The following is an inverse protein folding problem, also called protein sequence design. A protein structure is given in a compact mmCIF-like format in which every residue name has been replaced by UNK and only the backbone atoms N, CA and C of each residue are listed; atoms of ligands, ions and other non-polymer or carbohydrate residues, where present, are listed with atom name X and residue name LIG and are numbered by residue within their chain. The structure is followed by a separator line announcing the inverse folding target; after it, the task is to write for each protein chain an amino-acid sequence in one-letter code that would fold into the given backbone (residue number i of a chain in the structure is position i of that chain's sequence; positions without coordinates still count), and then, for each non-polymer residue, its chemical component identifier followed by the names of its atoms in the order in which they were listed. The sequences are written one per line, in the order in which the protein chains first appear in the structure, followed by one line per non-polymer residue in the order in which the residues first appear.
data_IF_515457103663
#
_entry.id   IF_515457103663
#
_cell.length_a   1.000
_cell.length_b   1.000
_cell.length_c   1.000
_cell.angle_alpha   90.00
_cell.angle_beta   90.00
_cell.angle_gamma   90.00
#
_symmetry.space_group_name_H-M   'P 1'
#
loop_
_entity.id
_entity.type
_entity.pdbx_description
1 polymer ?
#
# COMPACT_ATOMS: atom_id res chain seq x y z
N UNK A 1 -22.58 -18.12 58.82
CA UNK A 1 -22.73 -16.94 58.58
C UNK A 1 -23.35 -15.84 60.23
N UNK A 2 -22.49 -15.17 60.04
CA UNK A 2 -22.48 -13.94 59.82
C UNK A 2 -20.67 -13.18 59.25
N UNK A 3 -20.66 -13.00 58.15
CA UNK A 3 -21.27 -11.48 57.40
C UNK A 3 -19.76 -10.48 58.33
N UNK A 4 -18.97 -10.56 57.81
CA UNK A 4 -18.16 -8.73 57.55
C UNK A 4 -18.10 -8.22 56.37
N UNK A 5 -19.32 -7.26 56.60
CA UNK A 5 -19.18 -6.32 54.94
C UNK A 5 -18.60 -5.29 55.33
N UNK A 6 -17.68 -5.03 54.38
CA UNK A 6 -16.93 -4.22 54.22
C UNK A 6 -17.10 -3.21 53.11
N UNK A 7 -18.05 -2.41 53.22
CA UNK A 7 -18.39 -1.95 52.42
C UNK A 7 -17.14 -0.34 52.00
N UNK A 8 -16.88 -0.34 50.62
CA UNK A 8 -16.70 0.64 49.84
C UNK A 8 -15.45 1.58 50.14
N UNK A 9 -14.37 1.39 48.91
CA UNK A 9 -14.01 2.34 48.43
C UNK A 9 -14.36 2.76 47.17
N UNK A 10 -14.94 2.57 46.95
CA UNK A 10 -15.70 2.93 45.28
C UNK A 10 -15.29 4.55 44.80
N UNK A 11 -13.61 4.50 45.03
CA UNK A 11 -12.72 5.54 44.37
C UNK A 11 -13.60 5.63 43.48
N UNK A 12 -14.33 6.45 43.04
CA UNK A 12 -14.62 6.87 41.02
C UNK A 12 -13.30 7.02 41.00
N UNK A 13 -12.23 6.05 40.30
CA UNK A 13 -11.63 6.69 39.57
C UNK A 13 -12.04 7.31 37.50
N UNK A 14 -11.92 8.65 37.54
CA UNK A 14 -12.03 8.99 36.49
C UNK A 14 -11.26 7.59 35.38
N UNK A 15 -11.96 7.78 34.72
CA UNK A 15 -11.82 6.29 33.61
C UNK A 15 -10.96 7.28 32.47
N UNK A 16 -9.59 7.03 33.02
CA UNK A 16 -8.41 7.95 31.86
C UNK A 16 -7.83 7.07 31.19
N UNK A 17 -8.66 6.76 30.11
CA UNK A 17 -8.10 5.79 29.41
C UNK A 17 -7.69 6.67 28.08
N UNK A 18 -6.63 6.37 27.06
CA UNK A 18 -5.98 5.41 27.48
C UNK A 18 -5.11 5.20 28.81
N UNK A 19 -4.96 4.34 29.47
CA UNK A 19 -3.74 3.76 30.60
C UNK A 19 -2.15 2.61 30.17
N UNK A 20 -1.74 3.06 30.61
CA UNK A 20 -0.08 2.43 30.03
C UNK A 20 0.05 1.63 31.27
N UNK A 21 0.35 0.22 30.82
CA UNK A 21 0.70 -1.04 31.99
C UNK A 21 2.32 -1.31 31.26
N UNK A 22 2.97 -1.60 32.33
CA UNK A 22 4.36 -2.08 31.96
C UNK A 22 4.44 -3.35 32.46
N UNK A 23 5.81 -4.25 31.99
CA UNK A 23 6.68 -5.46 32.32
C UNK A 23 7.55 -5.90 32.17
N UNK A 24 8.90 -5.83 33.01
CA UNK A 24 10.22 -6.19 33.13
C UNK A 24 10.23 -5.37 34.46
N UNK A 25 11.52 -4.45 34.16
CA UNK A 25 12.53 -3.48 35.36
C UNK A 25 12.21 -2.19 34.74
N UNK A 26 12.50 -1.21 35.83
CA UNK A 26 12.48 0.37 35.45
C UNK A 26 13.60 0.02 34.18
N UNK A 27 14.41 -0.09 33.88
CA UNK A 27 15.35 0.06 33.20
C UNK A 27 15.00 -0.76 31.49
N UNK A 28 14.53 -1.98 31.67
CA UNK A 28 14.06 -2.90 30.72
C UNK A 28 12.54 -2.66 30.72
N UNK A 29 11.48 -2.73 29.82
CA UNK A 29 10.73 -2.74 30.04
C UNK A 29 9.71 -2.91 29.00
N UNK A 30 8.55 -3.43 28.68
CA UNK A 30 8.01 -3.44 27.23
C UNK A 30 6.38 -2.88 28.06
N UNK A 31 5.70 -2.02 27.36
CA UNK A 31 4.67 -1.35 27.44
C UNK A 31 3.39 -1.70 26.49
N UNK A 32 2.27 -1.70 27.12
CA UNK A 32 0.77 -2.04 26.57
C UNK A 32 0.23 -0.69 27.13
N UNK A 33 -1.41 -0.55 26.02
CA UNK A 33 -1.96 0.59 26.40
C UNK A 33 -3.45 -0.08 26.76
N UNK A 34 -4.43 0.16 28.06
CA UNK A 34 -5.47 -0.55 28.11
C UNK A 34 -6.38 0.63 27.54
N UNK A 35 -7.29 0.73 26.32
CA UNK A 35 -8.41 1.61 26.62
C UNK A 35 -9.82 1.49 27.09
N UNK A 36 -9.79 0.43 27.46
CA UNK A 36 -10.98 -0.03 28.24
C UNK A 36 -11.12 -1.07 29.57
N UNK A 37 -11.58 0.04 30.68
CA UNK A 37 -11.87 -1.49 32.10
C UNK A 37 -11.53 -2.71 31.92
N UNK A 38 -11.85 -3.48 30.79
CA UNK A 38 -12.21 -4.76 30.56
C UNK A 38 -10.19 -5.42 30.38
N UNK A 39 -9.98 -4.57 29.45
CA UNK A 39 -8.23 -4.76 29.24
C UNK A 39 -7.30 -4.34 30.05
N UNK A 40 -7.81 -3.60 30.96
CA UNK A 40 -7.04 -3.21 31.95
C UNK A 40 -7.20 -4.43 33.43
N UNK A 41 -8.45 -4.85 33.58
CA UNK A 41 -8.42 -5.93 34.25
C UNK A 41 -7.75 -7.58 33.99
N UNK A 42 -7.79 -7.57 32.75
CA UNK A 42 -6.81 -8.47 31.64
C UNK A 42 -5.59 -8.51 31.42
N UNK A 43 -5.52 -6.95 31.83
CA UNK A 43 -3.64 -6.99 31.82
C UNK A 43 -3.06 -6.60 33.47
N UNK A 44 -3.63 -6.28 34.28
CA UNK A 44 -3.52 -6.96 36.01
C UNK A 44 -3.54 -8.28 35.77
N UNK A 45 -4.45 -8.85 35.42
CA UNK A 45 -3.99 -10.84 35.81
C UNK A 45 -3.08 -11.35 35.27
N UNK A 46 -2.69 -10.78 33.93
CA UNK A 46 -1.57 -10.84 33.21
C UNK A 46 0.04 -10.33 33.89
N UNK A 47 -0.16 -9.61 34.95
CA UNK A 47 1.18 -9.34 35.44
C UNK A 47 1.80 -7.96 34.74
N UNK A 48 1.05 -7.18 34.00
CA UNK A 48 1.29 -5.87 33.63
C UNK A 48 0.81 -5.02 34.73
N UNK A 49 1.61 -3.83 34.75
CA UNK A 49 1.36 -3.39 36.18
C UNK A 49 1.73 -1.99 35.77
N UNK A 50 1.50 -1.02 37.10
CA UNK A 50 2.19 0.37 36.46
C UNK A 50 3.63 0.88 37.08
N UNK A 51 4.13 1.61 36.12
CA UNK A 51 5.80 1.93 35.76
C UNK A 51 6.22 1.93 37.30
N UNK A 52 5.21 2.56 38.66
CA UNK A 52 5.56 3.25 39.65
C UNK A 52 5.60 1.51 40.04
N UNK A 53 5.20 0.32 39.79
CA UNK A 53 5.40 -0.84 40.65
C UNK A 53 6.01 -1.72 39.89
N UNK A 54 7.29 -1.31 38.83
CA UNK A 54 8.18 -2.18 38.27
C UNK A 54 8.76 -2.30 39.33
N UNK A 55 9.67 -3.51 39.59
CA UNK A 55 11.06 -3.65 40.12
C UNK A 55 11.76 -2.50 39.95
N UNK A 56 12.57 -1.38 40.56
CA UNK A 56 13.87 -1.37 40.77
C UNK A 56 14.97 -1.47 40.31
N UNK A 57 15.66 -1.71 39.47
CA UNK A 57 16.65 -1.98 38.77
C UNK A 57 17.54 -1.59 40.30
N UNK A 58 18.63 -2.50 40.58
CA UNK A 58 19.32 -2.00 41.65
C UNK A 58 20.67 -1.12 41.09
N UNK A 59 21.08 -0.32 41.77
CA UNK A 59 21.70 0.74 40.86
C UNK A 59 22.73 0.15 40.42
N UNK A 60 22.93 0.44 38.96
CA UNK A 60 24.40 -0.56 38.68
C UNK A 60 25.49 -0.01 39.31
N UNK A 61 26.24 -0.59 40.07
CA UNK A 61 27.53 -0.44 40.58
C UNK A 61 28.16 -0.17 39.08
N UNK A 62 27.99 -0.01 38.43
CA UNK A 62 29.06 -0.03 36.51
C UNK A 62 29.14 1.96 36.62
N UNK A 63 30.45 2.20 37.54
CA UNK A 63 30.44 3.51 37.21
C UNK A 63 30.34 3.98 35.92
N UNK A 64 30.70 3.44 34.72
CA UNK A 64 29.92 4.21 33.52
C UNK A 64 28.97 5.19 33.12
N UNK A 65 28.07 4.34 33.83
CA UNK A 65 26.68 5.41 33.84
C UNK A 65 25.63 6.02 35.44
N UNK A 66 26.53 6.35 35.69
CA UNK A 66 26.03 6.46 37.63
C UNK A 66 25.30 7.82 36.63
N UNK A 67 23.97 8.40 36.52
CA UNK A 67 23.22 9.52 36.97
C UNK A 67 23.83 10.27 37.95
N UNK A 68 24.59 11.26 38.21
CA UNK A 68 24.28 12.05 39.04
C UNK A 68 23.42 12.94 39.78
N UNK A 69 22.80 12.18 40.12
CA UNK A 69 21.76 12.92 41.26
C UNK A 69 21.97 12.79 42.80
N UNK A 70 23.25 13.20 43.38
CA UNK A 70 23.14 13.39 44.55
C UNK A 70 23.97 14.77 44.71
N UNK A 71 23.31 16.05 45.40
CA UNK A 71 23.81 17.00 45.99
C UNK A 71 25.27 17.14 46.98
N UNK A 72 25.79 17.83 46.70
CA UNK A 72 26.58 18.21 47.98
C UNK A 72 27.81 17.65 48.19
N UNK A 73 28.78 17.72 47.65
CA UNK A 73 30.21 17.32 48.20
C UNK A 73 31.25 17.44 46.77
N UNK A 74 32.16 18.62 47.34
CA UNK A 74 33.34 18.48 46.51
C UNK A 74 34.30 17.33 45.73
N UNK A 75 33.99 17.30 44.48
CA UNK A 75 34.37 16.35 44.33
C UNK A 75 34.93 16.49 42.35
N UNK A 76 35.39 17.76 41.81
CA UNK A 76 35.54 18.46 40.53
C UNK A 76 36.27 16.92 39.87
N UNK A 77 35.95 15.53 39.54
CA UNK A 77 37.13 14.82 38.68
C UNK A 77 36.92 15.71 37.25
N UNK A 78 37.74 16.16 36.58
CA UNK A 78 37.41 16.80 35.34
C UNK A 78 37.20 15.69 34.63
N UNK A 79 36.01 15.72 33.63
CA UNK A 79 35.17 14.65 33.16
C UNK A 79 35.66 15.20 31.83
N UNK A 80 37.46 14.10 31.50
CA UNK A 80 37.58 14.41 30.02
C UNK A 80 36.86 14.38 29.14
N UNK A 81 37.12 15.81 28.25
CA UNK A 81 35.74 16.10 27.30
C UNK A 81 36.23 15.67 26.01
N UNK A 82 36.92 14.97 25.79
CA UNK A 82 37.09 13.93 24.73
C UNK A 82 36.55 12.80 24.42
N UNK A 83 35.94 12.57 25.59
CA UNK A 83 34.72 11.14 25.43
C UNK A 83 33.45 11.76 25.54
N UNK A 84 32.91 12.66 25.70
CA UNK A 84 31.48 13.13 25.39
C UNK A 84 31.11 12.92 24.23
N UNK A 85 31.94 13.07 23.28
CA UNK A 85 31.88 12.83 21.71
C UNK A 85 31.15 11.54 20.92
N UNK A 86 31.48 10.50 21.73
CA UNK A 86 31.54 9.02 20.85
C UNK A 86 29.83 8.61 20.75
N UNK A 87 29.07 9.73 21.61
CA UNK A 87 27.25 8.94 21.61
C UNK A 87 26.42 10.43 21.07
N UNK A 88 27.24 11.26 20.60
CA UNK A 88 26.14 12.59 19.59
C UNK A 88 26.70 12.14 18.44
N UNK A 89 25.78 12.00 17.19
CA UNK A 89 25.82 12.88 15.88
C UNK A 89 26.29 14.16 15.58
N UNK A 90 27.44 14.48 14.94
CA UNK A 90 27.27 16.04 14.56
C UNK A 90 26.88 16.73 13.83
N UNK A 91 26.88 17.73 14.09
CA UNK A 91 25.91 18.55 13.44
C UNK A 91 25.75 18.44 11.75
N UNK A 92 26.91 18.40 10.96
CA UNK A 92 27.33 18.11 9.76
C UNK A 92 26.17 16.67 9.81
N UNK A 93 26.57 15.84 10.40
CA UNK A 93 25.75 14.60 10.59
C UNK A 93 24.00 14.73 10.33
N UNK A 94 23.82 15.71 11.46
CA UNK A 94 22.31 15.76 11.63
C UNK A 94 22.00 16.12 10.38
N UNK A 95 22.18 17.54 9.64
CA UNK A 95 22.26 18.31 8.50
C UNK A 95 22.03 17.13 7.41
N UNK A 96 23.02 16.50 7.37
CA UNK A 96 23.50 15.34 5.98
C UNK A 96 21.87 14.87 6.19
N UNK A 97 21.69 14.06 7.27
CA UNK A 97 20.56 13.07 7.59
C UNK A 97 19.53 13.91 7.33
N UNK A 98 19.34 15.31 7.60
CA UNK A 98 18.01 15.94 7.29
C UNK A 98 17.67 16.09 6.00
N UNK A 99 18.92 16.92 5.38
CA UNK A 99 19.12 16.95 3.68
C UNK A 99 18.55 15.62 3.25
N UNK A 100 18.84 14.35 3.87
CA UNK A 100 18.86 13.51 3.15
C UNK A 100 16.61 12.69 3.19
N UNK A 101 15.97 13.24 4.44
CA UNK A 101 15.25 13.27 4.61
C UNK A 101 14.32 13.75 3.48
N UNK A 102 14.83 15.33 3.99
CA UNK A 102 13.84 16.06 2.92
C UNK A 102 13.31 15.17 1.16
N UNK A 103 14.57 15.37 1.23
CA UNK A 103 15.07 14.61 -0.51
C UNK A 103 14.58 13.43 -0.22
N UNK A 104 14.25 12.34 0.02
CA UNK A 104 12.85 11.15 0.16
C UNK A 104 12.07 11.60 -0.11
N UNK A 105 11.42 12.44 1.08
CA UNK A 105 10.21 12.45 1.34
C UNK A 105 9.94 13.57 -0.25
N UNK A 106 10.68 14.32 -0.97
CA UNK A 106 10.10 14.91 -2.20
C UNK A 106 10.24 13.58 -3.15
N UNK A 107 10.92 12.75 -3.24
CA UNK A 107 11.22 11.98 -4.52
C UNK A 107 9.69 10.68 -3.97
N UNK A 108 9.57 10.29 -2.62
CA UNK A 108 7.87 9.74 -2.38
C UNK A 108 6.59 10.68 -2.98
N UNK A 109 6.89 11.61 -2.87
CA UNK A 109 5.70 12.66 -3.10
C UNK A 109 5.48 12.89 -4.91
N UNK A 110 6.96 12.85 -5.21
CA UNK A 110 6.52 12.53 -7.12
C UNK A 110 6.55 11.51 -6.90
N UNK A 111 6.91 9.97 -6.52
CA UNK A 111 6.09 8.71 -6.69
C UNK A 111 4.37 8.47 -7.18
N UNK A 112 4.70 9.14 -5.42
CA UNK A 112 2.21 9.41 -5.64
C UNK A 112 1.63 9.85 -6.39
N UNK A 113 2.35 11.19 -6.74
CA UNK A 113 1.59 11.86 -7.64
C UNK A 113 1.43 11.07 -9.51
N UNK A 114 2.58 10.83 -9.10
CA UNK A 114 2.89 9.50 -11.02
C UNK A 114 1.87 8.24 -10.88
N UNK A 115 2.04 7.88 -9.67
CA UNK A 115 1.01 6.30 -9.27
C UNK A 115 -0.91 6.89 -10.05
N UNK A 116 -0.73 8.04 -8.78
CA UNK A 116 -2.01 8.57 -9.12
C UNK A 116 -2.38 8.54 -10.77
N UNK A 117 -1.54 9.41 -11.46
CA UNK A 117 -1.60 9.96 -13.09
C UNK A 117 -1.62 8.46 -14.03
N UNK A 118 -0.84 7.32 -13.33
CA UNK A 118 -1.03 6.00 -13.75
C UNK A 118 -1.88 5.61 -14.04
N UNK A 119 -2.74 5.39 -12.36
CA UNK A 119 -4.25 4.57 -12.66
C UNK A 119 -5.09 5.31 -13.05
N UNK A 120 -5.15 6.50 -13.32
CA UNK A 120 -6.08 7.39 -14.18
C UNK A 120 -6.11 7.21 -15.74
N UNK A 121 -4.94 6.59 -15.82
CA UNK A 121 -4.98 6.08 -17.50
C UNK A 121 -4.65 5.19 -17.66
N UNK A 122 -4.66 4.12 -16.93
CA UNK A 122 -5.09 2.46 -17.26
C UNK A 122 -6.54 3.01 -16.68
N UNK A 123 -7.24 3.55 -15.96
CA UNK A 123 -8.72 3.80 -15.88
C UNK A 123 -9.30 3.90 -17.10
N UNK A 124 -8.77 5.20 -17.24
CA UNK A 124 -9.29 5.48 -18.76
C UNK A 124 -9.01 4.67 -20.14
N UNK A 125 -7.71 3.72 -19.94
CA UNK A 125 -7.51 2.82 -21.33
C UNK A 125 -8.51 1.50 -20.94
N UNK A 126 -8.84 1.42 -20.29
CA UNK A 126 -9.47 0.09 -19.58
C UNK A 126 -11.64 0.16 -20.36
N UNK A 127 -11.33 1.49 -19.88
CA UNK A 127 -12.56 1.75 -20.51
C UNK A 127 -13.17 2.13 -21.55
N UNK A 128 -11.69 2.81 -22.21
CA UNK A 128 -12.02 2.83 -23.59
C UNK A 128 -11.76 1.00 -24.53
N UNK A 129 -11.04 0.34 -23.61
CA UNK A 129 -10.92 -0.90 -24.21
C UNK A 129 -12.21 -1.84 -24.10
N UNK A 130 -12.78 -1.47 -22.96
CA UNK A 130 -14.15 -2.16 -22.84
C UNK A 130 -15.11 -1.58 -24.24
N UNK A 131 -15.12 -0.22 -24.24
CA UNK A 131 -16.06 0.35 -25.20
C UNK A 131 -15.66 -0.30 -26.40
N UNK A 132 -14.49 -0.66 -26.92
CA UNK A 132 -13.93 -1.53 -28.49
C UNK A 132 -14.13 -2.75 -28.36
N UNK A 133 -14.41 -3.44 -27.27
CA UNK A 133 -15.15 -5.28 -26.96
C UNK A 133 -16.36 -4.83 -27.34
N UNK A 134 -17.23 -3.85 -27.12
CA UNK A 134 -18.62 -3.68 -27.10
C UNK A 134 -18.53 -3.48 -28.64
N UNK A 135 -17.93 -2.78 -28.76
CA UNK A 135 -18.25 -2.23 -30.46
C UNK A 135 -17.95 -3.64 -31.69
N UNK A 136 -16.54 -4.32 -30.76
CA UNK A 136 -16.28 -5.66 -32.05
C UNK A 136 -17.68 -6.49 -31.74
N UNK A 137 -17.88 -6.66 -30.52
CA UNK A 137 -19.00 -7.52 -30.15
C UNK A 137 -20.61 -7.02 -31.02
N UNK A 138 -20.99 -6.12 -31.41
CA UNK A 138 -21.73 -5.58 -32.08
C UNK A 138 -21.06 -5.97 -33.89
N UNK A 139 -19.94 -5.29 -34.00
CA UNK A 139 -19.39 -5.70 -35.44
C UNK A 139 -19.85 -7.59 -35.61
N UNK A 140 -19.25 -8.43 -34.50
CA UNK A 140 -19.22 -10.30 -34.78
C UNK A 140 -20.70 -10.59 -34.73
N UNK A 141 -21.76 -9.62 -33.79
CA UNK A 141 -23.04 -10.25 -33.48
C UNK A 141 -24.16 -9.65 -34.31
N UNK A 142 -24.17 -8.53 -35.33
CA UNK A 142 -24.99 -7.22 -35.60
C UNK A 142 -24.21 -6.80 -36.40
N UNK A 143 -23.21 -7.23 -37.16
CA UNK A 143 -22.71 -6.65 -38.58
C UNK A 143 -24.32 -6.79 -39.86
N UNK A 144 -23.72 -6.29 -40.52
CA UNK A 144 -24.66 -5.48 -41.41
C UNK A 144 -25.14 -6.62 -41.66
N UNK A 145 -26.79 -7.23 -41.65
CA UNK A 145 -27.34 -8.19 -42.59
C UNK A 145 -26.13 -9.26 -42.97
N UNK A 146 -25.64 -10.26 -42.03
CA UNK A 146 -25.28 -11.66 -43.04
C UNK A 146 -24.52 -11.51 -44.37
N UNK A 147 -22.64 -10.88 -44.55
CA UNK A 147 -22.66 -12.10 -45.48
C UNK A 147 -21.90 -13.00 -44.42
N UNK A 148 -23.19 -14.63 -44.21
CA UNK A 148 -22.69 -15.66 -43.97
C UNK A 148 -21.47 -16.02 -45.21
N UNK A 149 -20.25 -16.86 -44.05
CA UNK A 149 -19.49 -17.04 -44.63
C UNK A 149 -19.96 -18.66 -45.34
N UNK A 150 -21.60 -18.53 -45.20
CA UNK A 150 -21.40 -19.88 -46.48
C UNK A 150 -21.50 -19.62 -47.59
N UNK A 151 -20.20 -20.27 -48.53
CA UNK A 151 -20.49 -20.07 -49.78
C UNK A 151 -20.84 -19.69 -50.54
N UNK A 152 -21.01 -17.95 -50.39
CA UNK A 152 -21.58 -16.94 -51.42
C UNK A 152 -21.73 -17.87 -52.73
N UNK A 153 -22.88 -18.47 -53.26
CA UNK A 153 -23.26 -18.79 -54.71
C UNK A 153 -22.92 -18.01 -55.34
N UNK A 154 -21.65 -18.19 -56.54
CA UNK A 154 -20.81 -17.25 -56.84
C UNK A 154 -22.29 -17.30 -58.31
N UNK A 155 -22.23 -18.25 -58.55
CA UNK A 155 -23.66 -17.61 -59.47
C UNK A 155 -24.59 -17.35 -59.36
N UNK A 156 -25.05 -16.99 -57.94
CA UNK A 156 -26.29 -15.87 -57.58
C UNK A 156 -25.93 -14.56 -57.74
N UNK A 157 -24.14 -13.99 -58.15
CA UNK A 157 -24.26 -12.77 -57.89
C UNK A 157 -23.79 -12.03 -59.55
N UNK A 158 -24.05 -11.13 -59.76
CA UNK A 158 -23.87 -10.27 -60.94
C UNK A 158 -22.69 -10.00 -61.13
N UNK A 159 -22.36 -9.82 -63.01
CA UNK A 159 -21.17 -9.70 -62.96
C UNK A 159 -20.78 -8.55 -62.39
N UNK A 160 -21.03 -7.46 -62.14
CA UNK A 160 -20.14 -6.81 -61.44
C UNK A 160 -19.69 -6.90 -59.98
N UNK A 161 -20.87 -7.21 -59.25
CA UNK A 161 -20.48 -7.74 -57.80
C UNK A 161 -19.26 -8.50 -57.91
N UNK A 162 -18.95 -9.49 -58.92
CA UNK A 162 -18.21 -10.38 -58.65
C UNK A 162 -16.93 -9.40 -59.65
N UNK A 163 -16.94 -8.56 -60.31
CA UNK A 163 -15.71 -7.87 -60.25
C UNK A 163 -15.42 -6.84 -59.42
N UNK A 164 -15.94 -6.32 -58.66
CA UNK A 164 -15.51 -5.81 -57.07
C UNK A 164 -15.06 -6.61 -56.27
N UNK A 165 -15.03 -8.04 -56.39
CA UNK A 165 -15.04 -8.96 -55.15
C UNK A 165 -13.42 -9.35 -55.96
N UNK A 166 -13.29 -9.56 -56.89
CA UNK A 166 -11.86 -9.49 -57.32
C UNK A 166 -10.78 -8.94 -57.16
N UNK A 167 -11.49 -7.19 -57.69
CA UNK A 167 -10.70 -6.12 -57.07
C UNK A 167 -10.13 -6.26 -55.70
N UNK A 168 -11.23 -6.69 -54.41
CA UNK A 168 -10.90 -6.71 -53.52
C UNK A 168 -10.22 -7.72 -52.41
N UNK A 169 -9.81 -9.02 -53.11
CA UNK A 169 -8.94 -9.53 -53.33
C UNK A 169 -7.37 -9.80 -53.66
N UNK A 170 -7.13 -8.57 -54.49
CA UNK A 170 -6.01 -8.18 -55.22
C UNK A 170 -6.05 -8.69 -56.92
N UNK A 171 -7.06 -9.20 -57.40
CA UNK A 171 -6.83 -10.01 -58.81
C UNK A 171 -7.46 -9.31 -60.03
N UNK A 172 -7.53 -9.65 -60.76
CA UNK A 172 -7.23 -8.84 -62.53
C UNK A 172 -8.64 -9.60 -62.76
N UNK A 173 -8.88 -9.43 -64.21
CA UNK A 173 -10.11 -9.76 -65.13
C UNK A 173 -10.07 -9.00 -66.14
N UNK A 174 -10.48 -9.11 -67.39
CA UNK A 174 -10.72 -8.58 -68.46
C UNK A 174 -12.22 -8.17 -68.58
N UNK A 175 -12.42 -7.08 -69.19
CA UNK A 175 -13.71 -6.67 -69.54
C UNK A 175 -14.57 -7.26 -69.92
N UNK A 176 -14.13 -8.26 -71.14
CA UNK A 176 -14.97 -9.40 -71.64
C UNK A 176 -15.03 -10.87 -71.36
N UNK A 177 -14.09 -10.65 -70.06
CA UNK A 177 -14.89 -11.78 -69.20
C UNK A 177 -16.05 -12.11 -68.83
N UNK A 178 -16.52 -13.15 -68.90
CA UNK A 178 -18.20 -13.63 -68.89
C UNK A 178 -18.07 -13.94 -67.00
N UNK A 179 -19.39 -14.12 -67.12
CA UNK A 179 -19.85 -14.47 -65.53
C UNK A 179 -18.85 -15.66 -64.82
N UNK A 180 -19.11 -16.76 -65.88
CA UNK A 180 -18.51 -18.15 -65.35
C UNK A 180 -16.78 -17.70 -65.08
N UNK A 181 -16.29 -17.56 -66.04
CA UNK A 181 -14.90 -16.80 -65.95
C UNK A 181 -14.20 -16.11 -64.35
N UNK A 182 -15.49 -15.29 -64.17
CA UNK A 182 -15.19 -14.75 -63.10
C UNK A 182 -15.11 -15.24 -61.68
N UNK A 183 -16.61 -16.45 -61.69
CA UNK A 183 -16.26 -17.00 -60.41
C UNK A 183 -15.11 -17.69 -60.34
N UNK A 184 -14.57 -18.43 -61.71
CA UNK A 184 -13.15 -19.14 -61.74
C UNK A 184 -12.20 -18.61 -61.30
N UNK A 185 -11.92 -16.73 -61.29
CA UNK A 185 -11.02 -16.25 -60.80
C UNK A 185 -10.73 -16.54 -59.17
N UNK A 186 -12.32 -16.01 -58.77
CA UNK A 186 -12.50 -16.06 -57.36
C UNK A 186 -12.12 -17.52 -56.48
N UNK A 187 -12.26 -18.43 -57.46
CA UNK A 187 -11.96 -19.94 -56.50
C UNK A 187 -10.80 -20.07 -56.71
N UNK A 188 -10.21 -19.48 -57.79
CA UNK A 188 -8.49 -20.31 -58.00
C UNK A 188 -7.83 -19.36 -56.52
#
# INVERSE_FOLDING_TARGET
MPAIAGVVIFGAYKMNYPKMFYKGTQQNYQHIIADTLAQEENLLEQGWVEYAELPKTEPDTNPKYASASAGSGMGRRAMDQDNMVEGFISTEQFDAISATLTKTEDLLQQSNAEIVRLNQIIDAGSAENAELRERLTFFQNEGPAEVVKDATDLNALTAEQLREMIIAQGGTFKQRDSKPELIAILES
#
